data_IF_153528761116
#
_entry.id   IF_153528761116
#
_cell.length_a   1.000
_cell.length_b   1.000
_cell.length_c   1.000
_cell.angle_alpha   90.00
_cell.angle_beta   90.00
_cell.angle_gamma   90.00
#
_symmetry.space_group_name_H-M   'P 1'
#
loop_
_entity.id
_entity.type
_entity.pdbx_description
1 polymer ?
#
# COMPACT_ATOMS: atom_id res chain seq x y z
N UNK A 1 -6.17 -23.03 49.96
CA UNK A 1 -5.28 -23.27 48.41
C UNK A 1 -5.93 -22.38 47.51
N UNK A 2 -5.76 -21.40 46.81
CA UNK A 2 -6.13 -21.04 45.85
C UNK A 2 -4.81 -20.19 44.67
N UNK A 3 -5.10 -21.07 43.34
CA UNK A 3 -3.57 -20.32 43.06
C UNK A 3 -3.55 -18.99 41.94
N UNK A 4 -2.75 -18.28 41.81
CA UNK A 4 -2.12 -17.34 41.35
C UNK A 4 -1.89 -17.46 39.85
N UNK A 5 -2.22 -17.48 39.20
CA UNK A 5 -2.57 -17.29 37.61
C UNK A 5 -1.88 -16.14 37.20
N UNK A 6 -0.19 -15.50 37.02
CA UNK A 6 -0.30 -14.63 36.69
C UNK A 6 0.63 -14.78 34.62
N UNK A 7 -0.29 -13.86 34.51
CA UNK A 7 -0.12 -14.11 32.68
C UNK A 7 0.76 -12.88 32.63
N UNK A 8 2.02 -13.64 32.43
CA UNK A 8 2.97 -12.47 31.41
C UNK A 8 2.44 -12.56 29.99
N UNK A 9 2.13 -11.66 29.32
CA UNK A 9 2.07 -11.00 27.71
C UNK A 9 3.78 -11.02 27.48
N UNK A 10 4.26 -11.86 26.75
CA UNK A 10 5.38 -11.67 26.28
C UNK A 10 5.14 -10.92 24.59
N UNK A 11 5.72 -9.98 24.10
CA UNK A 11 5.85 -9.07 23.17
C UNK A 11 7.11 -9.31 22.35
N UNK A 12 7.15 -10.72 21.72
CA UNK A 12 8.29 -10.52 21.13
C UNK A 12 8.11 -9.67 19.17
N UNK A 13 9.06 -8.77 19.65
CA UNK A 13 9.88 -7.62 18.44
C UNK A 13 11.03 -8.53 17.93
N UNK A 14 11.32 -9.16 16.99
CA UNK A 14 12.32 -9.56 16.30
C UNK A 14 12.48 -8.69 14.81
N UNK A 15 13.36 -7.63 15.22
CA UNK A 15 13.31 -6.52 13.77
C UNK A 15 14.41 -8.10 12.16
N UNK A 16 14.01 -7.47 11.23
CA UNK A 16 14.88 -8.06 10.33
C UNK A 16 15.75 -6.51 10.28
N UNK A 17 17.52 -6.98 10.15
CA UNK A 17 18.63 -6.99 9.83
C UNK A 17 18.76 -7.20 8.75
N UNK A 18 19.10 -5.88 7.34
CA UNK A 18 19.68 -5.86 6.28
C UNK A 18 21.29 -5.62 6.13
N UNK A 19 21.91 -6.78 5.91
CA UNK A 19 23.37 -6.73 6.00
C UNK A 19 24.06 -6.00 4.84
N UNK A 20 24.49 -5.18 5.03
CA UNK A 20 25.50 -4.42 3.85
C UNK A 20 27.05 -5.08 3.80
N UNK A 21 27.83 -4.44 2.67
CA UNK A 21 29.20 -4.79 2.28
C UNK A 21 29.10 -6.38 1.48
N UNK A 22 30.21 -6.41 0.72
CA UNK A 22 31.26 -5.90 0.18
C UNK A 22 31.55 -5.58 -1.11
N UNK A 23 32.06 -4.64 -1.99
CA UNK A 23 33.12 -4.78 -2.82
C UNK A 23 34.32 -5.45 -2.86
N UNK A 24 34.26 -6.33 -3.66
CA UNK A 24 35.46 -6.55 -4.12
C UNK A 24 36.32 -6.16 -5.27
N UNK A 25 37.48 -5.43 -4.92
CA UNK A 25 38.07 -4.66 -6.21
C UNK A 25 38.99 -5.64 -6.86
N UNK A 26 39.70 -5.01 -8.09
CA UNK A 26 40.98 -5.03 -8.67
C UNK A 26 41.02 -6.64 -9.38
N UNK A 27 41.37 -6.61 -11.12
CA UNK A 27 42.79 -6.11 -11.75
C UNK A 27 42.70 -5.65 -13.35
N UNK A 28 43.03 -4.44 -13.73
CA UNK A 28 43.14 -4.60 -14.94
C UNK A 28 44.21 -5.61 -15.62
N UNK A 29 43.96 -5.76 -17.03
CA UNK A 29 44.98 -5.75 -17.99
C UNK A 29 44.38 -5.36 -19.45
N UNK A 30 45.06 -4.93 -20.13
CA UNK A 30 44.72 -4.57 -21.63
C UNK A 30 45.09 -5.63 -22.72
N UNK A 31 44.80 -5.81 -23.07
CA UNK A 31 44.89 -5.71 -24.80
C UNK A 31 43.71 -5.71 -26.10
N UNK A 32 43.97 -5.43 -26.90
CA UNK A 32 43.46 -4.91 -28.22
C UNK A 32 42.92 -6.23 -28.80
N UNK A 33 42.14 -6.30 -29.25
CA UNK A 33 41.79 -7.64 -30.66
C UNK A 33 40.56 -6.92 -31.01
N UNK A 34 40.92 -6.60 -32.06
CA UNK A 34 39.38 -6.30 -33.29
C UNK A 34 39.26 -8.16 -33.98
N UNK A 35 38.27 -8.58 -33.50
CA UNK A 35 37.76 -9.75 -34.02
C UNK A 35 36.24 -9.42 -34.42
N UNK A 36 36.05 -9.76 -36.01
CA UNK A 36 34.91 -10.11 -36.59
C UNK A 36 34.31 -11.22 -36.05
N UNK A 37 33.02 -10.61 -35.61
CA UNK A 37 31.95 -11.91 -35.44
C UNK A 37 31.50 -12.63 -36.30
N UNK A 38 30.92 -13.50 -37.03
CA UNK A 38 30.55 -14.39 -37.86
C UNK A 38 29.25 -13.75 -37.83
N UNK A 39 27.90 -13.51 -38.38
CA UNK A 39 26.76 -13.34 -38.79
C UNK A 39 26.23 -14.78 -38.94
N UNK A 40 25.40 -14.87 -38.70
CA UNK A 40 24.58 -16.44 -38.92
C UNK A 40 23.38 -16.00 -38.65
N UNK A 41 22.63 -16.01 -39.96
CA UNK A 41 21.27 -16.59 -40.27
C UNK A 41 20.59 -17.37 -40.35
N UNK A 42 19.66 -17.63 -39.45
CA UNK A 42 18.58 -18.87 -39.58
C UNK A 42 17.65 -18.71 -40.34
N UNK A 43 17.31 -20.14 -41.31
CA UNK A 43 16.26 -19.63 -41.97
C UNK A 43 15.20 -20.84 -41.57
N UNK A 44 14.29 -20.05 -41.20
CA UNK A 44 13.11 -20.79 -40.74
C UNK A 44 12.50 -21.91 -41.66
N UNK A 45 12.45 -22.67 -41.42
CA UNK A 45 12.05 -24.26 -41.83
C UNK A 45 12.73 -25.71 -41.83
N UNK A 46 14.28 -25.57 -40.53
CA UNK A 46 14.55 -26.81 -40.58
C UNK A 46 14.96 -27.53 -41.29
N UNK A 47 16.11 -26.41 -42.07
CA UNK A 47 17.29 -27.45 -42.96
C UNK A 47 18.00 -26.45 -43.09
N UNK A 48 19.19 -26.52 -42.98
CA UNK A 48 20.37 -26.32 -42.97
C UNK A 48 21.17 -24.39 -42.47
N UNK A 49 21.95 -24.55 -41.25
CA UNK A 49 22.81 -23.32 -41.47
C UNK A 49 24.27 -23.27 -42.50
N UNK A 50 23.67 -21.99 -43.01
CA UNK A 50 24.90 -21.25 -43.72
C UNK A 50 25.70 -20.51 -43.06
N UNK A 51 26.75 -20.70 -43.00
CA UNK A 51 27.60 -20.00 -43.24
C UNK A 51 29.10 -19.37 -44.19
N UNK A 52 28.69 -17.65 -44.30
CA UNK A 52 29.27 -17.27 -45.37
C UNK A 52 30.75 -16.75 -44.61
N UNK A 53 31.97 -17.57 -45.33
CA UNK A 53 33.28 -16.95 -44.82
C UNK A 53 33.69 -16.27 -46.28
N UNK A 54 33.80 -14.67 -46.06
CA UNK A 54 34.32 -13.92 -47.39
C UNK A 54 35.76 -14.73 -47.28
N UNK A 55 36.09 -15.68 -48.70
CA UNK A 55 37.26 -15.96 -48.85
C UNK A 55 37.90 -14.97 -50.19
N UNK A 56 38.82 -13.67 -49.58
CA UNK A 56 39.19 -13.14 -50.93
C UNK A 56 40.44 -13.40 -51.22
N UNK A 57 40.44 -13.98 -52.82
CA UNK A 57 41.29 -14.84 -53.25
C UNK A 57 41.89 -13.50 -54.45
N UNK A 58 42.91 -12.91 -54.31
CA UNK A 58 42.98 -12.51 -55.66
C UNK A 58 43.36 -13.56 -56.65
N UNK A 59 42.67 -12.59 -58.05
CA UNK A 59 42.85 -13.00 -59.06
C UNK A 59 44.46 -12.63 -59.36
N UNK A 60 45.24 -13.98 -60.01
CA UNK A 60 46.92 -12.91 -60.52
C UNK A 60 46.58 -13.84 -61.75
N UNK A 61 46.75 -13.05 -63.12
CA UNK A 61 46.97 -13.69 -64.57
C UNK A 61 48.18 -14.60 -64.21
N UNK A 62 47.80 -15.74 -65.29
CA UNK A 62 49.18 -16.65 -65.54
C UNK A 62 49.08 -15.72 -67.26
N UNK A 63 50.18 -15.22 -67.56
CA UNK A 63 50.88 -14.75 -68.75
C UNK A 63 51.88 -15.69 -69.28
N UNK A 64 51.18 -16.23 -70.46
CA UNK A 64 52.59 -17.21 -71.20
C UNK A 64 51.68 -17.93 -72.67
N UNK A 65 51.65 -17.77 -73.46
CA UNK A 65 53.19 -17.61 -74.18
C UNK A 65 52.96 -17.35 -75.61
N UNK A 66 54.10 -16.74 -75.79
CA UNK A 66 54.22 -15.76 -77.01
C UNK A 66 55.04 -16.29 -77.84
N UNK A 67 54.31 -17.32 -79.20
CA UNK A 67 54.98 -17.60 -79.69
C UNK A 67 54.78 -16.66 -81.40
N UNK A 68 56.15 -16.36 -81.59
CA UNK A 68 56.42 -15.58 -82.89
C UNK A 68 56.72 -16.58 -83.68
N UNK A 69 55.75 -16.11 -84.69
CA UNK A 69 56.38 -16.36 -86.26
C UNK A 69 55.55 -15.88 -86.85
N UNK A 70 56.47 -14.55 -87.92
CA UNK A 70 56.04 -14.23 -89.32
C UNK A 70 54.76 -14.06 -90.05
N UNK A 71 55.11 -12.84 -89.59
CA UNK A 71 54.39 -11.83 -91.06
C UNK A 71 53.87 -12.32 -92.54
N UNK A 72 52.76 -11.80 -92.73
CA UNK A 72 52.15 -11.68 -94.63
C UNK A 72 51.23 -12.32 -94.82
N UNK A 73 49.83 -11.71 -95.04
CA UNK A 73 49.40 -11.99 -96.30
C UNK A 73 48.26 -13.42 -96.05
N UNK A 74 46.91 -13.04 -95.42
CA UNK A 74 45.82 -13.23 -95.84
C UNK A 74 44.46 -12.79 -94.97
N UNK A 75 44.28 -11.77 -95.54
CA UNK A 75 42.89 -11.03 -94.54
C UNK A 75 41.36 -12.00 -94.49
N UNK A 76 41.46 -13.05 -95.51
CA UNK A 76 40.08 -13.99 -95.32
C UNK A 76 40.60 -14.61 -94.46
N UNK A 77 41.46 -15.58 -93.56
CA UNK A 77 41.71 -16.41 -92.74
C UNK A 77 41.65 -15.59 -91.26
N UNK A 78 41.76 -14.33 -90.91
CA UNK A 78 41.31 -13.56 -90.13
C UNK A 78 39.59 -12.92 -90.00
N UNK A 79 39.19 -12.63 -90.89
CA UNK A 79 37.81 -12.72 -91.60
C UNK A 79 37.17 -13.74 -90.63
N UNK A 80 37.31 -15.24 -91.70
CA UNK A 80 36.79 -16.39 -91.15
C UNK A 80 36.73 -16.79 -89.50
N UNK A 81 37.66 -16.35 -89.12
CA UNK A 81 38.12 -16.98 -87.47
C UNK A 81 37.05 -15.71 -86.72
N UNK A 82 36.96 -14.21 -87.35
CA UNK A 82 35.89 -13.67 -86.88
C UNK A 82 34.42 -13.81 -86.91
N UNK A 83 34.65 -14.21 -88.20
CA UNK A 83 33.05 -15.03 -88.79
C UNK A 83 32.76 -16.35 -87.75
N UNK A 84 33.59 -16.78 -87.41
CA UNK A 84 33.61 -18.44 -86.50
C UNK A 84 33.09 -17.78 -85.16
N UNK A 85 33.71 -17.07 -84.47
CA UNK A 85 33.77 -16.25 -83.13
C UNK A 85 32.24 -15.26 -83.08
N UNK A 86 31.99 -15.01 -84.12
CA UNK A 86 30.57 -14.33 -84.21
C UNK A 86 28.94 -15.63 -84.40
N UNK A 87 29.57 -16.42 -85.04
CA UNK A 87 28.29 -17.48 -84.97
C UNK A 87 28.73 -18.33 -83.61
N UNK A 88 29.74 -18.21 -83.03
CA UNK A 88 29.84 -19.14 -81.50
C UNK A 88 29.01 -17.92 -80.32
N UNK A 89 29.30 -16.50 -80.60
CA UNK A 89 28.51 -15.85 -80.22
C UNK A 89 26.82 -15.50 -80.12
N UNK A 90 26.65 -15.41 -81.47
CA UNK A 90 25.38 -15.88 -81.75
C UNK A 90 24.19 -17.02 -81.35
N UNK A 91 25.20 -18.23 -81.11
CA UNK A 91 24.76 -19.77 -80.82
C UNK A 91 24.83 -19.47 -79.06
N UNK A 92 25.76 -18.57 -78.67
CA UNK A 92 25.80 -18.38 -77.09
C UNK A 92 24.03 -17.56 -76.67
N UNK A 93 24.23 -16.47 -77.02
CA UNK A 93 23.28 -15.31 -77.36
C UNK A 93 22.21 -16.38 -77.44
N UNK A 94 21.92 -17.21 -78.37
CA UNK A 94 20.20 -18.10 -78.49
C UNK A 94 19.90 -18.55 -77.42
N UNK A 95 21.07 -19.25 -77.05
CA UNK A 95 21.03 -20.44 -75.78
C UNK A 95 20.63 -19.63 -74.50
N UNK A 96 21.37 -18.87 -74.02
CA UNK A 96 20.50 -17.62 -72.91
C UNK A 96 19.37 -16.99 -72.93
N UNK A 97 19.18 -16.54 -73.95
CA UNK A 97 17.80 -15.90 -74.42
C UNK A 97 16.43 -17.41 -74.29
N UNK A 98 17.31 -18.91 -74.63
CA UNK A 98 16.17 -19.55 -74.71
C UNK A 98 16.31 -19.96 -72.58
N UNK A 99 17.02 -20.01 -72.35
CA UNK A 99 17.43 -20.26 -70.85
C UNK A 99 16.60 -19.29 -69.94
N UNK A 100 16.59 -17.93 -70.68
CA UNK A 100 15.98 -16.45 -69.89
C UNK A 100 14.37 -16.82 -69.54
N UNK A 101 13.70 -17.46 -71.45
CA UNK A 101 12.91 -17.69 -71.44
C UNK A 101 11.82 -18.73 -70.52
N UNK A 102 12.67 -19.89 -70.29
CA UNK A 102 12.51 -20.77 -69.20
C UNK A 102 12.47 -20.46 -68.01
N UNK A 103 13.13 -19.36 -67.37
CA UNK A 103 13.15 -18.88 -66.11
C UNK A 103 12.33 -18.03 -65.97
N UNK A 104 11.69 -17.35 -66.51
CA UNK A 104 10.20 -16.12 -66.84
C UNK A 104 9.42 -16.92 -66.70
N UNK A 105 9.26 -18.17 -67.66
CA UNK A 105 8.08 -19.07 -67.52
C UNK A 105 7.95 -19.91 -65.92
N UNK A 106 9.06 -20.33 -65.54
CA UNK A 106 8.80 -20.64 -63.83
C UNK A 106 8.83 -19.92 -62.83
N UNK A 107 9.55 -18.43 -62.90
CA UNK A 107 9.08 -17.48 -62.16
C UNK A 107 7.79 -17.28 -62.11
N UNK A 108 6.87 -17.00 -63.37
CA UNK A 108 5.81 -16.45 -63.40
C UNK A 108 4.82 -17.91 -62.82
N UNK A 109 4.93 -18.83 -63.28
CA UNK A 109 3.81 -20.26 -62.70
C UNK A 109 4.82 -20.32 -61.00
N UNK A 110 5.75 -19.64 -60.63
CA UNK A 110 6.15 -19.48 -58.89
C UNK A 110 5.43 -18.58 -58.75
N UNK A 111 4.74 -17.48 -58.94
CA UNK A 111 4.15 -16.38 -58.68
C UNK A 111 2.52 -16.80 -58.26
N UNK A 112 2.59 -17.14 -59.37
CA UNK A 112 0.86 -17.58 -59.52
C UNK A 112 0.48 -18.75 -58.96
N UNK A 113 1.54 -19.33 -58.52
CA UNK A 113 1.46 -20.46 -57.09
C UNK A 113 1.95 -20.10 -56.04
N UNK A 114 2.26 -19.25 -55.85
CA UNK A 114 2.42 -18.10 -54.69
C UNK A 114 1.23 -17.55 -53.68
N UNK A 115 0.40 -16.91 -55.16
CA UNK A 115 -0.64 -15.87 -54.92
C UNK A 115 -1.98 -16.62 -54.84
N UNK A 116 -2.26 -18.07 -55.35
CA UNK A 116 -3.28 -19.12 -54.81
C UNK A 116 -3.39 -19.51 -53.31
N UNK A 117 -1.63 -19.30 -52.30
CA UNK A 117 -1.85 -19.77 -51.07
C UNK A 117 -2.42 -18.80 -50.52
N UNK A 118 -4.09 -19.17 -50.24
CA UNK A 118 -4.95 -18.65 -49.46
C UNK A 118 -4.61 -17.65 -48.12
N UNK A 119 -5.13 -16.29 -48.49
CA UNK A 119 -5.35 -15.45 -47.42
C UNK A 119 -6.06 -16.17 -46.23
N UNK A 120 -5.32 -16.50 -45.22
CA UNK A 120 -6.22 -17.56 -44.07
C UNK A 120 -6.95 -16.18 -43.70
N UNK A 121 -8.30 -16.24 -43.38
CA UNK A 121 -8.99 -15.40 -42.63
C UNK A 121 -8.82 -15.26 -41.38
N UNK A 122 -7.98 -14.40 -40.82
CA UNK A 122 -7.73 -14.11 -39.78
C UNK A 122 -8.71 -13.57 -38.86
N UNK A 123 -10.18 -13.03 -39.68
CA UNK A 123 -11.43 -12.16 -39.39
C UNK A 123 -11.88 -12.47 -38.18
N UNK A 124 -11.95 -13.60 -37.99
CA UNK A 124 -12.67 -15.01 -37.12
C UNK A 124 -11.88 -14.67 -35.74
N UNK A 125 -10.71 -14.70 -35.75
CA UNK A 125 -10.10 -14.46 -34.34
C UNK A 125 -10.19 -12.75 -33.93
N UNK A 126 -9.92 -11.73 -34.89
CA UNK A 126 -9.72 -10.46 -34.20
C UNK A 126 -11.64 -10.33 -33.45
N UNK A 127 -12.41 -10.90 -33.83
CA UNK A 127 -14.09 -10.87 -33.50
C UNK A 127 -14.22 -11.55 -32.06
N UNK A 128 -13.40 -12.82 -32.01
CA UNK A 128 -12.98 -13.45 -30.94
C UNK A 128 -12.21 -12.79 -29.56
N UNK A 129 -11.40 -12.08 -30.08
CA UNK A 129 -10.55 -11.43 -29.38
C UNK A 129 -11.49 -10.40 -28.95
N UNK A 130 -12.19 -9.41 -29.84
CA UNK A 130 -12.60 -8.54 -29.40
C UNK A 130 -14.01 -8.63 -28.01
N UNK A 131 -14.51 -10.03 -28.47
CA UNK A 131 -15.48 -10.30 -27.75
C UNK A 131 -14.68 -10.62 -26.13
N UNK A 132 -13.64 -11.60 -26.14
CA UNK A 132 -12.80 -10.99 -24.63
C UNK A 132 -12.78 -10.44 -24.20
N UNK A 133 -12.32 -9.25 -24.48
CA UNK A 133 -11.98 -7.80 -24.36
C UNK A 133 -13.03 -7.32 -23.57
N UNK A 134 -13.69 -7.40 -24.42
CA UNK A 134 -15.02 -6.91 -24.03
C UNK A 134 -15.58 -7.67 -22.50
N UNK A 135 -16.00 -8.82 -22.68
CA UNK A 135 -15.93 -9.57 -21.23
C UNK A 135 -15.07 -9.11 -20.67
N UNK A 136 -14.02 -9.07 -20.28
CA UNK A 136 -12.74 -8.59 -19.43
C UNK A 136 -13.32 -7.73 -18.80
N UNK A 137 -13.49 -6.58 -19.72
CA UNK A 137 -13.90 -5.03 -18.97
C UNK A 137 -15.47 -5.14 -18.41
N UNK A 138 -16.20 -5.67 -19.04
CA UNK A 138 -17.56 -6.48 -17.96
C UNK A 138 -17.22 -6.90 -16.93
N UNK A 139 -16.55 -7.95 -16.53
CA UNK A 139 -16.26 -9.04 -15.66
C UNK A 139 -15.37 -7.69 -14.50
N UNK A 140 -14.22 -6.97 -14.83
CA UNK A 140 -13.48 -6.02 -14.17
C UNK A 140 -14.47 -4.91 -13.61
N UNK A 141 -15.66 -4.18 -14.13
CA UNK A 141 -16.45 -3.66 -13.58
C UNK A 141 -17.34 -4.06 -12.75
N UNK A 142 -17.49 -5.29 -13.12
CA UNK A 142 -18.72 -6.07 -12.21
C UNK A 142 -18.09 -6.11 -10.81
N UNK A 143 -16.34 -6.85 -11.13
CA UNK A 143 -15.36 -6.63 -9.66
C UNK A 143 -15.51 -5.12 -9.07
N UNK A 144 -15.32 -4.36 -9.28
CA UNK A 144 -15.12 -2.82 -8.97
C UNK A 144 -16.75 -2.92 -8.64
N UNK A 145 -17.22 -3.16 -9.01
CA UNK A 145 -19.22 -2.92 -8.81
C UNK A 145 -18.44 -3.79 -6.89
N UNK A 146 -18.35 -4.86 -7.08
CA UNK A 146 -18.34 -5.52 -5.66
C UNK A 146 -17.77 -5.08 -4.34
N UNK A 147 -16.06 -4.49 -4.93
CA UNK A 147 -15.47 -3.98 -4.20
C UNK A 147 -16.04 -3.00 -3.18
N UNK A 148 -17.01 -1.93 -4.06
CA UNK A 148 -17.36 -0.57 -3.70
C UNK A 148 -18.38 -1.68 -2.67
N UNK A 149 -19.45 -2.40 -3.03
CA UNK A 149 -20.24 -3.00 -1.93
C UNK A 149 -19.94 -3.72 -0.89
N UNK A 150 -18.83 -4.28 -0.95
CA UNK A 150 -17.81 -4.90 0.41
C UNK A 150 -17.27 -3.78 1.00
N UNK A 151 -16.71 -2.93 0.69
CA UNK A 151 -16.74 -2.07 1.53
C UNK A 151 -17.64 -0.99 2.48
N UNK A 152 -18.71 -0.91 1.27
CA UNK A 152 -19.96 -0.19 1.98
C UNK A 152 -20.68 -1.19 3.10
N UNK A 153 -20.68 -2.64 3.31
CA UNK A 153 -21.13 -3.31 4.22
C UNK A 153 -19.62 -3.09 5.09
N UNK A 154 -18.94 -3.26 5.11
CA UNK A 154 -18.26 -3.50 6.09
C UNK A 154 -17.81 -1.97 6.95
N UNK A 155 -18.00 -0.87 5.94
CA UNK A 155 -18.32 0.50 6.80
C UNK A 155 -19.37 0.49 7.30
N UNK A 156 -20.60 -0.17 6.71
CA UNK A 156 -21.60 -0.37 7.50
C UNK A 156 -21.70 -1.26 9.13
N UNK A 157 -20.78 -2.65 8.86
CA UNK A 157 -20.72 -3.57 10.06
C UNK A 157 -20.05 -2.60 11.05
N UNK A 158 -19.02 -1.60 10.70
CA UNK A 158 -18.08 -1.17 11.77
C UNK A 158 -19.17 0.06 12.31
N UNK A 159 -19.47 0.97 11.62
CA UNK A 159 -20.48 1.48 12.61
C UNK A 159 -21.58 0.77 13.09
N UNK A 160 -22.29 -0.10 13.24
CA UNK A 160 -23.38 -1.22 13.96
C UNK A 160 -22.22 -1.65 14.96
N UNK A 161 -21.07 -2.13 15.14
CA UNK A 161 -20.46 -2.27 16.18
C UNK A 161 -20.06 -1.39 17.11
N UNK A 162 -19.80 0.12 16.43
CA UNK A 162 -19.23 1.65 17.15
C UNK A 162 -20.54 1.75 17.92
N UNK A 163 -21.67 1.34 17.55
CA UNK A 163 -23.15 1.44 18.18
C UNK A 163 -23.42 1.01 19.25
N UNK A 164 -22.77 -0.40 19.02
CA UNK A 164 -23.30 -1.62 20.14
C UNK A 164 -22.10 -1.55 21.25
N UNK A 165 -20.90 -0.93 21.08
CA UNK A 165 -19.72 -1.32 21.78
C UNK A 165 -20.40 0.14 22.80
N UNK A 166 -21.12 1.32 21.98
CA UNK A 166 -20.99 3.01 22.88
C UNK A 166 -22.67 2.11 23.67
N UNK A 167 -23.29 1.37 23.43
CA UNK A 167 -24.64 1.06 24.18
C UNK A 167 -24.34 -0.02 25.24
N UNK A 168 -23.56 -0.93 25.01
CA UNK A 168 -22.78 -1.85 26.08
C UNK A 168 -22.04 -0.77 27.15
N UNK A 169 -21.16 -0.35 26.82
CA UNK A 169 -21.02 0.70 27.80
C UNK A 169 -21.86 1.64 28.92
N UNK A 170 -23.06 2.05 27.86
CA UNK A 170 -23.95 3.05 28.47
C UNK A 170 -24.62 2.04 29.46
N UNK A 171 -25.22 0.68 29.14
CA UNK A 171 -25.74 0.01 29.75
C UNK A 171 -24.71 -0.90 31.32
N UNK A 172 -23.46 -0.73 30.62
CA UNK A 172 -22.88 -0.91 32.27
C UNK A 172 -22.50 -0.39 33.08
N UNK A 173 -23.03 1.36 32.78
CA UNK A 173 -22.75 2.10 33.64
C UNK A 173 -24.25 2.26 34.23
N UNK A 174 -25.01 2.71 33.37
CA UNK A 174 -26.63 2.28 34.15
C UNK A 174 -26.48 0.85 35.14
N UNK A 175 -26.29 -0.33 35.00
CA UNK A 175 -25.85 -1.22 35.72
C UNK A 175 -25.32 -0.98 37.17
N UNK A 176 -24.30 -0.32 36.85
CA UNK A 176 -23.61 -0.17 38.13
C UNK A 176 -24.30 0.81 38.75
N UNK A 177 -25.13 2.33 38.51
CA UNK A 177 -25.63 3.26 38.83
C UNK A 177 -26.61 2.27 39.30
N UNK A 178 -27.69 1.50 39.22
CA UNK A 178 -28.21 0.31 39.83
C UNK A 178 -28.14 -0.39 41.22
N UNK A 179 -26.96 -0.76 40.90
CA UNK A 179 -26.45 -1.76 41.83
C UNK A 179 -26.22 -0.73 43.00
N UNK A 180 -25.63 0.30 42.63
CA UNK A 180 -25.30 1.68 43.87
C UNK A 180 -26.92 1.81 44.26
N UNK A 181 -27.64 2.22 43.84
CA UNK A 181 -29.07 2.54 43.96
C UNK A 181 -29.20 1.40 45.11
N UNK A 182 -29.69 0.46 44.68
CA UNK A 182 -29.93 -1.11 45.49
C UNK A 182 -28.80 -1.26 47.18
N UNK A 183 -27.86 -0.71 46.89
CA UNK A 183 -26.97 -0.49 47.88
C UNK A 183 -27.53 0.41 48.96
N UNK A 184 -28.06 1.69 48.41
CA UNK A 184 -28.23 2.53 49.30
C UNK A 184 -29.69 2.31 50.03
N UNK A 185 -30.30 1.77 48.96
CA UNK A 185 -31.72 1.16 49.54
C UNK A 185 -31.89 0.44 50.61
N UNK A 186 -30.52 -0.65 50.52
CA UNK A 186 -30.57 -2.02 50.99
C UNK A 186 -29.90 -1.26 52.78
N UNK A 187 -28.72 -0.24 52.72
CA UNK A 187 -28.60 0.47 54.03
C UNK A 187 -29.43 1.51 54.80
N UNK A 188 -30.51 2.11 53.80
CA UNK A 188 -31.41 2.94 54.32
C UNK A 188 -32.79 1.80 54.97
N UNK A 189 -32.69 0.57 54.08
CA UNK A 189 -33.40 -0.24 54.76
C UNK A 189 -32.91 -1.02 56.38
N UNK A 190 -31.56 -1.14 56.53
CA UNK A 190 -31.04 -1.44 57.74
C UNK A 190 -31.36 -0.11 58.57
N UNK A 191 -31.05 1.02 58.36
CA UNK A 191 -31.06 1.88 59.64
C UNK A 191 -32.61 2.28 59.73
N UNK A 192 -33.81 1.86 58.93
CA UNK A 192 -34.97 2.13 59.50
C UNK A 192 -35.34 1.10 60.36
N UNK A 193 -34.68 -0.35 60.23
CA UNK A 193 -34.35 -1.30 61.23
C UNK A 193 -34.43 -1.10 62.80
N UNK A 194 -32.58 -0.20 62.40
CA UNK A 194 -32.15 0.02 63.69
C UNK A 194 -33.37 1.46 64.41
N UNK A 195 -33.41 2.10 63.49
CA UNK A 195 -34.49 3.38 64.58
C UNK A 195 -35.98 2.65 64.97
N UNK A 196 -36.42 1.69 64.12
CA UNK A 196 -37.41 0.89 64.86
C UNK A 196 -37.34 0.22 66.23
N UNK A 197 -36.01 -1.02 66.33
CA UNK A 197 -35.40 -0.97 67.23
C UNK A 197 -35.08 -0.55 68.78
N UNK A 198 -34.92 1.10 68.47
CA UNK A 198 -34.96 2.31 68.99
C UNK A 198 -35.86 2.38 69.66
N UNK A 199 -36.81 2.72 68.52
CA UNK A 199 -38.19 3.26 69.43
C UNK A 199 -38.89 1.99 70.07
N UNK A 200 -38.56 0.42 69.85
CA UNK A 200 -39.25 -0.24 71.00
C UNK A 200 -38.57 -0.09 72.39
N UNK A 201 -37.13 -0.26 71.95
CA UNK A 201 -36.03 0.02 73.57
C UNK A 201 -36.83 1.08 74.14
N UNK A 202 -37.30 2.49 73.72
CA UNK A 202 -37.19 3.42 74.30
C UNK A 202 -38.96 3.32 74.93
N UNK A 203 -39.74 2.49 74.22
CA UNK A 203 -41.38 2.11 74.70
C UNK A 203 -41.00 1.40 75.79
N UNK A 204 -40.04 0.14 75.62
CA UNK A 204 -40.18 -0.49 76.79
C UNK A 204 -39.51 -0.25 78.09
N UNK A 205 -38.23 0.67 77.71
CA UNK A 205 -38.17 1.64 78.70
C UNK A 205 -38.99 2.51 80.01
N UNK A 206 -40.40 3.16 78.73
CA UNK A 206 -40.78 4.05 79.38
C UNK A 206 -41.87 3.27 79.95
N UNK A 207 -42.67 1.59 79.62
CA UNK A 207 -43.11 1.44 79.77
C UNK A 207 -42.69 0.34 81.40
N UNK A 208 -41.82 0.29 81.70
CA UNK A 208 -40.85 0.09 82.97
C UNK A 208 -40.89 1.25 83.80
N UNK A 209 -40.64 2.57 82.93
CA UNK A 209 -40.78 3.25 84.46
C UNK A 209 -42.18 3.75 84.53
N UNK A 210 -43.01 3.41 83.98
CA UNK A 210 -44.40 3.63 84.32
C UNK A 210 -44.99 2.64 85.12
N UNK A 211 -44.73 1.47 85.18
CA UNK A 211 -44.91 0.27 86.01
C UNK A 211 -44.11 0.21 87.48
N UNK A 212 -42.87 1.21 87.53
CA UNK A 212 -42.26 1.12 88.68
C UNK A 212 -42.52 2.29 89.78
N UNK A 213 -43.33 3.67 88.52
CA UNK A 213 -43.71 4.29 88.93
C UNK A 213 -45.41 3.44 89.89
N UNK A 214 -45.76 3.40 88.77
CA UNK A 214 -47.11 2.68 89.96
C UNK A 214 -46.99 1.62 91.15
N UNK A 215 -45.48 1.06 91.19
CA UNK A 215 -45.19 0.11 91.84
C UNK A 215 -44.90 1.08 92.99
N UNK A 216 -44.18 2.15 93.04
CA UNK A 216 -43.54 2.84 94.04
C UNK A 216 -44.92 3.77 94.51
N UNK A 217 -45.72 4.05 93.86
CA UNK A 217 -46.97 4.75 94.25
C UNK A 217 -47.83 3.72 95.22
N UNK A 218 -47.70 2.63 94.89
CA UNK A 218 -48.95 1.43 95.38
C UNK A 218 -48.00 1.33 96.77
N UNK A 219 -46.58 1.57 96.84
CA UNK A 219 -45.68 1.26 98.34
C UNK A 219 -46.20 2.28 98.85
N UNK A 220 -46.33 3.51 98.50
CA UNK A 220 -45.80 4.48 99.07
C UNK A 220 -47.73 5.22 99.71
N UNK A 221 -48.29 4.04 99.09
CA UNK A 221 -50.21 4.36 99.52
C UNK A 221 -50.14 3.59 100.37
N UNK A 222 -49.60 1.63 100.23
CA UNK A 222 -49.96 1.40 101.39
C UNK A 222 -48.61 1.48 103.03
N UNK A 223 -47.38 2.37 102.40
CA UNK A 223 -46.97 3.29 103.51
C UNK A 223 -47.15 4.50 104.44
N UNK A 224 -48.54 5.17 103.10
CA UNK A 224 -49.57 5.94 103.73
C UNK A 224 -50.45 5.81 104.67
N UNK A 225 -51.01 4.23 104.33
CA UNK A 225 -52.07 3.40 104.80
C UNK A 225 -51.43 3.13 106.38
N UNK A 226 -50.40 2.69 106.34
CA UNK A 226 -49.59 2.40 107.62
C UNK A 226 -48.87 3.38 109.08
N UNK A 227 -49.74 3.94 109.13
CA UNK A 227 -49.17 4.38 110.27
C UNK A 227 -49.47 3.60 111.61
N UNK A 228 -48.63 2.36 111.22
CA UNK A 228 -48.08 1.40 112.49
C UNK A 228 -47.10 1.73 112.87
N UNK A 229 -47.29 1.87 114.20
CA UNK A 229 -45.92 1.94 115.55
C UNK A 229 -45.76 0.46 115.40
N UNK A 230 -44.88 -0.37 115.19
CA UNK A 230 -44.53 -1.45 115.34
C UNK A 230 -43.59 -0.82 116.26
N UNK A 231 -43.28 -1.19 117.54
CA UNK A 231 -42.45 -1.81 118.63
C UNK A 231 -41.72 -3.28 117.86
N UNK A 232 -40.59 -3.66 117.71
CA UNK A 232 -39.93 -5.00 117.73
C UNK A 232 -39.62 -5.31 119.01
N UNK A 233 -40.46 -5.89 119.66
CA UNK A 233 -39.52 -6.64 121.02
C UNK A 233 -38.56 -7.38 120.39
N UNK A 234 -37.58 -6.81 120.32
CA UNK A 234 -35.87 -7.77 120.09
C UNK A 234 -36.03 -9.08 121.10
N UNK A 235 -35.97 -9.89 120.90
CA UNK A 235 -35.79 -11.60 121.43
C UNK A 235 -35.01 -12.10 120.70
N UNK A 236 -33.71 -11.86 120.61
CA UNK A 236 -32.38 -13.46 120.17
C UNK A 236 -31.52 -12.51 120.54
N UNK A 237 -30.61 -12.28 121.56
CA UNK A 237 -29.17 -11.79 121.38
C UNK A 237 -28.11 -12.96 120.32
N UNK A 238 -28.18 -12.60 119.56
CA UNK A 238 -27.33 -12.69 118.43
C UNK A 238 -26.19 -11.76 118.70
N UNK A 239 -24.72 -12.45 118.73
CA UNK A 239 -23.79 -11.32 119.07
C UNK A 239 -23.48 -10.24 117.80
N UNK A 240 -23.90 -9.16 117.84
CA UNK A 240 -23.76 -7.75 116.69
C UNK A 240 -22.35 -7.90 116.59
N UNK A 241 -21.39 -8.12 117.57
CA UNK A 241 -19.80 -7.80 117.18
C UNK A 241 -19.41 -8.94 115.96
N UNK A 242 -20.11 -9.98 115.96
CA UNK A 242 -20.13 -11.17 115.06
C UNK A 242 -20.53 -10.46 113.31
N UNK A 243 -21.88 -9.98 113.54
CA UNK A 243 -22.43 -9.72 112.75
C UNK A 243 -22.29 -8.50 111.82
N UNK A 244 -21.99 -7.63 112.52
CA UNK A 244 -20.77 -6.55 112.17
C UNK A 244 -19.15 -6.58 111.74
N UNK A 245 -18.93 -7.35 111.83
CA UNK A 245 -17.44 -8.13 111.47
C UNK A 245 -17.63 -8.97 110.05
N UNK A 246 -18.73 -9.79 110.03
CA UNK A 246 -19.27 -10.46 109.00
C UNK A 246 -19.72 -9.41 107.90
N UNK A 247 -20.73 -8.65 108.12
CA UNK A 247 -20.77 -7.31 107.69
C UNK A 247 -19.81 -6.58 106.76
N UNK A 248 -18.96 -6.86 107.37
CA UNK A 248 -17.95 -5.43 107.53
C UNK A 248 -16.89 -6.66 106.17
N UNK A 249 -16.68 -7.71 106.43
CA UNK A 249 -15.50 -8.51 105.80
C UNK A 249 -16.88 -9.17 104.10
N UNK A 250 -17.79 -8.75 104.17
CA UNK A 250 -18.75 -8.86 102.74
C UNK A 250 -18.61 -7.40 101.95
N UNK A 251 -18.64 -6.26 103.03
CA UNK A 251 -18.82 -5.30 102.14
C UNK A 251 -17.15 -5.05 101.52
N UNK A 252 -16.30 -5.46 102.31
CA UNK A 252 -14.68 -5.74 101.75
C UNK A 252 -14.18 -6.13 101.02
N UNK A 253 -15.10 -7.58 100.68
CA UNK A 253 -15.11 -8.34 99.25
C UNK A 253 -15.73 -7.93 98.29
N UNK A 254 -17.15 -7.59 98.61
CA UNK A 254 -17.46 -6.71 97.41
C UNK A 254 -16.90 -5.59 96.92
N UNK A 255 -16.04 -4.85 97.58
CA UNK A 255 -15.28 -3.45 97.24
C UNK A 255 -14.28 -4.27 96.40
N UNK A 256 -13.28 -5.14 97.25
CA UNK A 256 -12.27 -5.54 96.16
C UNK A 256 -12.39 -6.55 94.96
N UNK A 257 -13.97 -7.09 94.92
CA UNK A 257 -14.34 -7.61 94.03
C UNK A 257 -14.77 -6.49 92.50
N UNK A 258 -15.53 -5.58 92.96
CA UNK A 258 -15.53 -4.62 92.31
C UNK A 258 -14.47 -3.84 91.75
N UNK A 259 -13.69 -3.36 92.94
CA UNK A 259 -12.26 -2.90 92.01
C UNK A 259 -11.38 -3.66 90.90
N UNK A 260 -11.14 -5.06 91.28
CA UNK A 260 -11.02 -5.89 90.45
C UNK A 260 -11.69 -5.95 89.17
N UNK A 261 -12.97 -6.05 89.49
CA UNK A 261 -13.29 -6.10 87.97
C UNK A 261 -13.56 -4.91 86.63
N UNK A 262 -13.35 -3.48 87.79
CA UNK A 262 -13.62 -2.05 87.29
C UNK A 262 -12.06 -2.29 86.32
N UNK A 263 -11.21 -2.72 87.29
CA UNK A 263 -9.81 -2.81 86.74
C UNK A 263 -9.80 -3.56 85.45
N UNK A 264 -10.04 -5.06 85.52
CA UNK A 264 -10.39 -5.64 84.65
C UNK A 264 -11.09 -5.14 83.32
N UNK A 265 -12.04 -4.60 83.57
CA UNK A 265 -12.89 -3.55 82.24
C UNK A 265 -11.84 -2.81 82.07
N UNK A 266 -11.72 -2.14 82.44
CA UNK A 266 -10.84 -0.84 81.98
C UNK A 266 -9.64 -1.34 80.66
N UNK A 267 -8.91 -2.54 81.61
CA UNK A 267 -7.77 -3.31 80.74
C UNK A 267 -8.82 -3.45 79.66
N UNK A 268 -9.33 -4.58 79.63
CA UNK A 268 -10.06 -5.12 78.43
C UNK A 268 -10.24 -3.50 77.25
N UNK A 269 -11.22 -2.84 77.72
CA UNK A 269 -11.39 -1.65 77.11
C UNK A 269 -10.15 -1.07 76.78
N UNK A 270 -9.23 -0.78 77.04
CA UNK A 270 -7.55 -0.31 76.79
C UNK A 270 -7.13 -1.17 75.38
N UNK A 271 -7.31 -2.80 75.61
CA UNK A 271 -6.89 -3.34 74.64
C UNK A 271 -7.48 -4.10 73.25
N UNK A 272 -8.84 -3.35 73.52
CA UNK A 272 -9.62 -3.53 72.20
C UNK A 272 -9.12 -2.17 71.76
N UNK A 273 -9.16 -0.75 72.37
CA UNK A 273 -8.68 0.47 71.82
C UNK A 273 -7.65 0.86 71.25
N UNK A 274 -6.17 -0.20 71.63
CA UNK A 274 -4.86 -0.37 71.29
C UNK A 274 -4.96 -1.36 70.18
N UNK A 275 -5.87 -2.42 69.88
CA UNK A 275 -5.65 -3.51 68.69
C UNK A 275 -6.57 -2.48 67.42
N UNK A 276 -7.66 -1.35 67.59
CA UNK A 276 -8.26 -0.37 66.58
C UNK A 276 -7.45 0.35 66.28
N UNK A 277 -6.36 0.92 67.30
CA UNK A 277 -5.42 1.60 66.80
C UNK A 277 -4.71 1.48 65.62
N UNK A 278 -3.78 -0.16 66.15
CA UNK A 278 -3.30 -0.77 65.35
C UNK A 278 -3.43 -1.37 64.14
N UNK A 279 -4.78 -1.34 64.29
CA UNK A 279 -5.37 -1.67 62.84
C UNK A 279 -5.84 -0.51 62.02
N UNK A 280 -6.02 0.36 62.15
CA UNK A 280 -6.41 2.16 62.19
C UNK A 280 -4.91 2.37 61.13
N UNK A 281 -3.75 2.28 61.57
CA UNK A 281 -2.24 2.32 61.75
C UNK A 281 -2.49 1.64 60.51
N UNK A 282 -2.20 0.73 60.75
CA UNK A 282 -1.81 -0.15 59.11
C UNK A 282 -2.45 -0.42 58.24
N UNK A 283 -3.84 0.15 58.29
CA UNK A 283 -4.78 0.22 57.09
C UNK A 283 -4.40 1.39 56.50
N UNK A 284 -3.93 3.00 57.10
CA UNK A 284 -3.64 4.13 56.90
C UNK A 284 -1.87 3.40 56.31
N UNK A 285 -1.14 2.71 56.85
CA UNK A 285 -0.09 2.17 55.73
C UNK A 285 -0.15 1.79 54.67
N UNK A 286 -1.47 0.87 54.48
CA UNK A 286 -1.40 0.24 53.29
C UNK A 286 -2.09 1.65 52.68
N UNK A 287 -3.07 1.87 52.43
CA UNK A 287 -3.86 3.19 52.34
C UNK A 287 -2.64 4.54 51.41
N UNK A 288 -1.55 4.12 52.15
CA UNK A 288 -0.60 5.15 51.37
C UNK A 288 0.21 4.60 50.46
N UNK A 289 0.73 3.13 50.71
CA UNK A 289 1.11 2.17 49.69
C UNK A 289 0.64 2.33 48.76
N UNK A 290 -0.91 1.55 48.51
CA UNK A 290 -1.38 1.76 47.34
C UNK A 290 -1.47 2.86 46.50
N UNK A 291 -1.37 4.38 47.20
CA UNK A 291 -1.80 5.64 46.62
C UNK A 291 -0.33 5.79 46.20
N UNK A 292 0.64 5.61 46.77
CA UNK A 292 2.64 6.38 46.43
C UNK A 292 2.44 4.88 44.80
N UNK A 293 1.76 3.70 44.86
CA UNK A 293 1.81 3.03 43.71
C UNK A 293 1.32 3.64 42.79
N UNK A 294 0.15 4.07 42.90
CA UNK A 294 -0.89 4.24 41.74
C UNK A 294 -0.67 5.45 41.56
N UNK A 295 0.27 6.52 42.12
CA UNK A 295 0.86 7.56 41.54
C UNK A 295 1.76 7.30 40.62
N UNK A 296 2.58 6.19 40.56
CA UNK A 296 3.61 6.17 40.14
C UNK A 296 3.42 5.51 38.63
N UNK A 297 2.57 4.36 38.83
CA UNK A 297 1.79 4.13 37.85
C UNK A 297 1.07 5.02 36.79
N UNK A 298 0.22 6.10 37.48
CA UNK A 298 -0.10 7.51 36.70
C UNK A 298 0.62 8.29 35.97
N UNK A 299 1.84 8.34 36.65
CA UNK A 299 2.87 8.97 36.35
C UNK A 299 3.76 8.45 34.96
N UNK A 300 3.89 6.84 35.20
CA UNK A 300 4.66 6.18 33.39
C UNK A 300 3.44 6.01 32.50
N UNK A 301 2.00 6.29 33.14
CA UNK A 301 1.16 6.20 32.03
C UNK A 301 1.14 7.69 31.00
N UNK A 302 1.42 8.86 32.08
CA UNK A 302 1.72 10.23 31.33
C UNK A 302 2.72 10.01 30.56
N UNK A 303 4.12 10.04 30.65
CA UNK A 303 5.00 9.58 30.18
C UNK A 303 5.14 9.07 28.66
N UNK A 304 4.42 7.76 29.36
CA UNK A 304 4.26 6.99 27.75
C UNK A 304 2.94 7.95 26.83
N UNK A 305 1.98 8.34 27.46
CA UNK A 305 1.60 9.21 26.48
C UNK A 305 1.85 10.08 25.68
N UNK A 306 2.41 11.23 26.57
CA UNK A 306 3.36 11.95 25.84
C UNK A 306 4.24 11.88 24.98
N UNK A 307 4.56 10.70 25.08
CA UNK A 307 5.97 9.70 24.21
C UNK A 307 5.59 9.20 23.21
N UNK A 308 4.00 8.90 23.10
CA UNK A 308 3.43 8.50 22.08
C UNK A 308 2.95 9.77 21.07
N UNK A 309 2.13 10.67 21.72
CA UNK A 309 2.45 12.08 21.40
C UNK A 309 3.06 12.70 20.64
N UNK A 310 4.57 12.41 21.11
CA UNK A 310 5.88 13.62 20.55
C UNK A 310 6.13 12.25 18.97
N UNK A 311 5.90 10.71 19.31
CA UNK A 311 5.90 9.97 18.07
C UNK A 311 5.13 10.24 16.63
N UNK A 312 3.60 10.52 17.38
CA UNK A 312 2.50 10.80 15.92
C UNK A 312 3.09 12.19 15.48
N UNK A 313 3.05 12.73 16.16
CA UNK A 313 3.98 14.32 16.23
C UNK A 313 4.74 14.13 14.77
N UNK A 314 5.96 14.09 15.12
CA UNK A 314 7.49 13.33 14.26
C UNK A 314 6.80 12.67 13.14
N UNK A 315 6.11 11.72 13.19
CA UNK A 315 5.33 10.97 12.01
C UNK A 315 4.99 11.92 10.82
N UNK A 316 3.87 12.73 11.43
CA UNK A 316 2.74 14.14 10.91
C UNK A 316 3.82 14.62 10.06
N UNK A 317 5.05 15.24 10.71
CA UNK A 317 5.60 16.22 10.60
C UNK A 317 6.27 15.56 9.11
N UNK A 318 7.14 14.22 9.26
CA UNK A 318 8.04 13.97 8.43
C UNK A 318 6.79 13.48 6.87
N UNK A 319 5.96 13.23 7.36
CA UNK A 319 5.03 12.74 5.98
C UNK A 319 4.24 14.27 5.28
N UNK A 320 4.39 15.31 5.91
CA UNK A 320 4.32 16.87 5.63
C UNK A 320 5.45 17.06 4.94
N UNK A 321 6.81 17.02 5.57
CA UNK A 321 8.27 17.17 4.72
C UNK A 321 7.88 16.34 2.94
N UNK A 322 7.95 14.82 3.87
CA UNK A 322 7.72 13.86 2.20
C UNK A 322 6.70 14.46 1.34
N UNK A 323 5.60 14.71 1.63
CA UNK A 323 4.45 15.15 0.76
C UNK A 323 5.11 16.64 -0.13
N UNK A 324 5.52 17.54 0.56
CA UNK A 324 6.23 18.55 0.38
C UNK A 324 7.45 18.60 -0.84
N UNK A 325 7.93 17.52 -0.72
CA UNK A 325 9.49 17.40 -1.34
C UNK A 325 9.03 16.53 -2.59
N UNK A 326 7.60 15.90 -2.41
CA UNK A 326 7.38 14.95 -3.40
C UNK A 326 6.66 16.17 -4.64
N UNK A 327 5.71 17.05 -4.17
CA UNK A 327 4.67 17.86 -4.63
C UNK A 327 6.22 18.92 -5.52
N UNK A 328 7.42 19.39 -4.78
CA UNK A 328 8.04 20.57 -5.63
C UNK A 328 8.74 19.74 -6.70
N UNK A 329 9.07 18.27 -6.26
CA UNK A 329 9.46 17.43 -7.37
C UNK A 329 8.27 17.92 -8.55
N UNK A 330 7.13 17.43 -8.44
CA UNK A 330 6.29 17.04 -9.36
C UNK A 330 5.62 18.68 -10.09
N UNK A 331 6.06 19.93 -9.48
CA UNK A 331 6.01 20.83 -9.99
C UNK A 331 7.75 21.60 -10.99
N UNK A 332 8.47 20.84 -10.42
CA UNK A 332 9.88 21.03 -11.69
C UNK A 332 9.55 20.21 -12.71
N UNK A 333 9.04 18.85 -12.53
CA UNK A 333 8.78 17.70 -13.82
C UNK A 333 7.90 18.58 -14.95
N UNK A 334 6.58 19.15 -14.02
CA UNK A 334 5.49 19.68 -14.65
C UNK A 334 6.15 21.16 -15.65
N UNK A 335 7.21 21.54 -15.10
CA UNK A 335 7.76 23.11 -15.74
C UNK A 335 9.03 21.95 -16.75
N UNK A 336 9.85 21.20 -16.84
CA UNK A 336 9.93 20.87 -17.55
C UNK A 336 9.77 20.15 -18.96
N UNK A 337 8.65 19.66 -18.29
CA UNK A 337 7.26 19.14 -19.59
C UNK A 337 6.94 20.34 -20.24
N UNK A 338 6.27 21.46 -19.57
CA UNK A 338 5.93 22.71 -19.98
C UNK A 338 6.99 23.67 -21.21
N UNK A 339 8.23 23.17 -20.71
CA UNK A 339 9.58 24.00 -21.86
C UNK A 339 9.73 22.95 -22.94
N UNK A 340 9.74 21.84 -22.84
CA UNK A 340 9.59 20.67 -24.13
C UNK A 340 8.54 21.20 -24.75
N UNK A 341 7.59 20.96 -24.69
CA UNK A 341 6.42 21.44 -25.10
C UNK A 341 6.13 22.84 -25.99
N UNK A 342 7.21 23.62 -24.89
CA UNK A 342 6.98 24.99 -25.72
C UNK A 342 8.14 25.24 -27.22
N UNK A 343 9.15 24.36 -26.64
CA UNK A 343 10.56 24.29 -27.86
C UNK A 343 10.21 23.16 -28.73
N UNK A 344 9.30 22.09 -28.45
CA UNK A 344 8.20 21.03 -29.54
C UNK A 344 6.99 22.22 -30.59
N UNK A 345 6.29 22.67 -29.74
CA UNK A 345 5.79 23.96 -30.87
C UNK A 345 6.10 24.79 -31.73
N UNK A 346 7.43 25.72 -30.93
CA UNK A 346 8.16 26.18 -31.80
C UNK A 346 8.82 25.76 -33.19
N UNK A 347 9.53 24.76 -32.61
CA UNK A 347 10.07 23.74 -33.78
C UNK A 347 9.48 23.68 -34.72
N UNK A 348 7.65 23.16 -34.51
CA UNK A 348 6.76 22.47 -35.33
C UNK A 348 6.72 24.05 -36.58
N UNK A 349 6.30 25.00 -35.07
CA UNK A 349 5.73 26.50 -35.97
C UNK A 349 7.37 26.86 -37.16
N UNK A 350 8.42 26.56 -37.23
CA UNK A 350 9.64 26.59 -37.54
C UNK A 350 9.36 26.13 -38.69
N UNK A 351 9.16 24.74 -38.83
CA UNK A 351 8.98 23.23 -39.61
C UNK A 351 8.02 23.77 -41.01
N UNK A 352 7.01 24.24 -40.54
CA UNK A 352 6.02 25.15 -40.79
C UNK A 352 6.21 26.44 -42.12
N UNK A 353 6.97 27.48 -41.11
CA UNK A 353 7.58 28.15 -41.88
C UNK A 353 8.71 27.88 -43.61
N UNK A 354 9.70 26.89 -42.98
CA UNK A 354 10.29 26.40 -43.99
C UNK A 354 9.80 25.96 -44.91
N UNK A 355 8.52 24.91 -44.81
CA UNK A 355 7.81 24.52 -45.74
C UNK A 355 7.36 25.34 -46.81
N UNK A 356 6.76 26.23 -46.10
CA UNK A 356 6.22 26.99 -46.77
C UNK A 356 6.95 28.13 -47.80
N UNK A 357 7.83 27.97 -46.96
CA UNK A 357 9.42 29.34 -48.17
C UNK A 357 9.79 27.78 -49.21
N UNK A 358 10.12 26.67 -49.03
CA UNK A 358 9.95 25.70 -50.00
C UNK A 358 9.49 25.62 -51.09
N UNK A 359 7.76 25.57 -51.23
CA UNK A 359 6.87 25.70 -51.82
C UNK A 359 6.67 26.92 -52.30
N UNK A 360 6.77 28.14 -51.94
CA UNK A 360 7.25 29.62 -52.57
C UNK A 360 8.08 29.30 -53.68
N UNK A 361 9.10 28.49 -53.20
CA UNK A 361 10.79 28.82 -54.26
C UNK A 361 10.39 27.42 -54.98
N UNK A 362 9.37 26.37 -54.65
CA UNK A 362 9.30 25.41 -55.64
C UNK A 362 7.95 26.49 -56.61
N UNK A 363 7.06 26.99 -56.66
CA UNK A 363 6.50 27.32 -57.44
C UNK A 363 7.30 28.27 -58.71
N UNK A 364 8.27 29.10 -57.47
CA UNK A 364 9.20 30.09 -58.59
C UNK A 364 10.05 29.43 -59.81
N UNK A 365 10.60 27.98 -59.63
CA UNK A 365 11.30 27.20 -59.76
C UNK A 365 10.66 26.44 -61.47
N UNK A 366 8.95 26.18 -60.72
CA UNK A 366 8.41 25.47 -61.61
C UNK A 366 7.90 26.91 -62.83
N UNK A 367 7.74 28.06 -62.47
CA UNK A 367 7.75 28.76 -63.87
C UNK A 367 8.71 29.09 -64.43
N UNK A 368 9.92 29.74 -63.71
CA UNK A 368 11.16 29.74 -64.78
C UNK A 368 11.61 28.17 -65.53
N UNK A 369 11.28 26.95 -64.95
CA UNK A 369 11.54 25.88 -66.03
C UNK A 369 10.07 25.99 -67.23
N UNK A 370 9.18 26.50 -67.10
CA UNK A 370 8.07 26.88 -68.11
C UNK A 370 8.68 27.55 -69.29
N UNK A 371 9.19 28.94 -68.35
CA UNK A 371 9.70 30.30 -69.21
C UNK A 371 11.26 29.21 -70.12
N UNK A 372 11.94 28.73 -69.41
CA UNK A 372 12.75 28.08 -70.43
C UNK A 372 12.62 27.07 -71.21
N UNK A 373 11.73 26.08 -71.23
CA UNK A 373 10.98 25.79 -72.08
C UNK A 373 10.22 26.20 -73.18
N UNK A 374 9.74 27.23 -73.01
CA UNK A 374 9.32 28.27 -74.64
C UNK A 374 10.69 28.74 -74.73
N UNK A 375 11.44 29.33 -74.25
CA UNK A 375 12.75 30.16 -74.80
C UNK A 375 13.23 28.87 -75.72
N UNK A 376 13.43 27.56 -74.89
CA UNK A 376 14.15 26.24 -76.25
C UNK A 376 12.94 26.17 -77.42
N UNK A 377 11.63 26.18 -77.22
CA UNK A 377 10.80 26.17 -78.30
C UNK A 377 10.98 27.48 -79.31
N UNK A 378 11.44 28.42 -78.91
CA UNK A 378 11.66 29.57 -80.07
C UNK A 378 13.02 29.43 -80.62
N UNK A 379 13.72 28.92 -79.71
CA UNK A 379 15.55 28.81 -80.25
C UNK A 379 15.15 27.55 -81.65
N UNK A 380 14.61 26.41 -81.13
CA UNK A 380 14.49 25.09 -81.89
C UNK A 380 13.83 25.89 -83.37
N UNK A 381 13.37 26.89 -83.20
CA UNK A 381 12.22 27.29 -84.75
C UNK A 381 11.39 26.45 -85.04
N UNK A 382 10.26 26.68 -84.92
CA UNK A 382 8.96 25.73 -85.39
C UNK A 382 9.23 24.64 -86.25
N UNK A 383 10.05 23.62 -85.40
CA UNK A 383 10.05 22.31 -85.87
C UNK A 383 8.85 21.50 -85.70
N UNK A 384 7.72 21.86 -85.68
CA UNK A 384 6.47 20.61 -86.13
C UNK A 384 7.23 19.23 -86.51
N UNK A 385 7.75 18.61 -86.00
CA UNK A 385 7.80 16.83 -84.98
C UNK A 385 6.55 16.95 -84.68
N UNK A 386 5.13 17.03 -85.50
CA UNK A 386 3.92 15.92 -85.18
C UNK A 386 4.81 14.73 -84.43
N UNK A 387 4.71 14.81 -83.07
CA UNK A 387 4.34 13.31 -82.65
C UNK A 387 2.95 12.97 -82.42
N UNK A 388 2.38 12.02 -83.20
CA UNK A 388 1.30 11.21 -83.08
C UNK A 388 1.06 11.77 -81.92
N UNK A 389 0.00 12.51 -80.97
CA UNK A 389 -0.85 11.18 -79.62
C UNK A 389 -1.84 10.51 -79.31
N UNK A 390 -0.65 9.33 -79.37
CA UNK A 390 -1.56 8.44 -79.05
C UNK A 390 -2.23 8.42 -77.80
N UNK A 391 -3.51 8.79 -77.76
CA UNK A 391 -4.50 9.22 -76.65
C UNK A 391 -4.30 7.48 -75.54
N UNK A 392 -3.78 7.82 -74.87
CA UNK A 392 -3.77 6.74 -73.62
C UNK A 392 -4.73 7.45 -72.60
N UNK A 393 -5.54 6.64 -72.57
CA UNK A 393 -6.91 7.28 -71.39
C UNK A 393 -6.61 6.88 -70.22
N UNK A 394 -5.25 7.36 -69.55
CA UNK A 394 -5.25 6.86 -68.14
C UNK A 394 -6.30 8.21 -67.54
N UNK A 395 -7.50 7.79 -66.67
CA UNK A 395 -8.09 8.06 -66.04
C UNK A 395 -7.16 8.06 -64.71
N UNK A 396 -6.78 9.51 -64.28
CA UNK A 396 -6.43 9.92 -63.39
C UNK A 396 -6.94 9.78 -62.30
N UNK A 397 -7.74 8.81 -61.48
CA UNK A 397 -8.49 8.42 -60.49
C UNK A 397 -7.34 9.69 -59.09
N UNK A 398 -8.03 10.82 -59.25
CA UNK A 398 -7.87 11.12 -57.96
C UNK A 398 -8.20 10.64 -56.56
N UNK A 399 -7.45 10.23 -56.06
CA UNK A 399 -7.72 9.11 -54.58
C UNK A 399 -6.84 10.91 -53.93
N UNK A 400 -8.04 11.12 -53.24
CA UNK A 400 -8.52 11.56 -51.95
C UNK A 400 -7.20 11.11 -51.18
N UNK A 401 -5.65 11.78 -50.76
CA UNK A 401 -4.59 11.57 -50.21
C UNK A 401 -5.50 12.08 -48.54
N UNK A 402 -6.21 11.02 -47.90
CA UNK A 402 -6.15 11.09 -46.82
C UNK A 402 -4.92 11.65 -45.67
N UNK A 403 -4.42 12.41 -45.04
CA UNK A 403 -3.89 12.83 -44.18
C UNK A 403 -3.24 11.67 -43.21
N UNK A 404 -2.02 11.15 -43.75
CA UNK A 404 -1.18 10.12 -42.99
C UNK A 404 -0.75 10.65 -42.16
N UNK A 405 -1.72 9.95 -40.12
CA UNK A 405 -1.22 9.93 -39.41
C UNK A 405 -0.22 8.70 -38.75
N UNK A 406 1.30 9.23 -38.67
CA UNK A 406 1.86 8.48 -37.70
C UNK A 406 2.19 8.85 -36.13
N UNK A 407 1.71 7.68 -36.11
CA UNK A 407 1.80 7.73 -34.03
C UNK A 407 3.00 6.77 -34.19
N UNK A 408 4.16 7.78 -33.29
CA UNK A 408 5.36 7.88 -32.50
C UNK A 408 5.78 7.39 -31.58
N UNK A 409 5.27 6.08 -30.81
CA UNK A 409 5.52 6.33 -29.69
C UNK A 409 7.42 5.48 -29.18
N UNK A 410 7.74 6.45 -28.34
CA UNK A 410 8.98 6.76 -27.58
C UNK A 410 9.17 6.20 -26.57
N UNK A 411 9.84 4.74 -26.59
CA UNK A 411 9.37 4.06 -25.28
C UNK A 411 11.24 3.98 -24.60
N UNK A 412 11.25 4.64 -23.84
CA UNK A 412 12.53 5.28 -23.61
C UNK A 412 12.50 3.91 -21.36
N UNK A 413 13.82 3.02 -22.11
CA UNK A 413 14.33 2.65 -20.87
C UNK A 413 15.31 2.55 -20.02
N UNK A 414 14.95 2.98 -18.82
CA UNK A 414 16.39 3.64 -18.12
C UNK A 414 16.79 2.68 -16.99
N UNK A 415 18.01 2.50 -16.94
CA UNK A 415 18.02 0.79 -15.87
C UNK A 415 18.87 2.41 -14.90
N UNK A 416 18.17 2.07 -13.63
CA UNK A 416 18.38 2.74 -12.49
C UNK A 416 19.00 1.96 -11.54
N UNK A 417 20.39 1.92 -11.03
CA UNK A 417 21.07 1.48 -10.19
C UNK A 417 21.80 2.47 -8.64
N UNK A 418 20.91 2.47 -7.74
CA UNK A 418 21.27 3.35 -6.27
C UNK A 418 20.60 4.11 -6.84
N UNK A 419 19.85 5.06 -7.19
CA UNK A 419 19.10 5.69 -7.70
C UNK A 419 19.53 6.93 -8.39
N UNK A 420 20.85 6.40 -9.29
CA UNK A 420 21.43 6.85 -10.67
C UNK A 420 20.79 6.41 -12.06
N UNK A 421 20.56 7.24 -12.60
CA UNK A 421 20.53 6.74 -14.32
C UNK A 421 21.91 6.16 -14.84
N UNK A 422 22.06 5.29 -15.11
CA UNK A 422 23.61 4.71 -15.54
C UNK A 422 23.32 4.26 -16.99
N UNK A 423 22.37 3.68 -17.86
CA UNK A 423 22.14 3.73 -18.90
C UNK A 423 20.80 3.90 -19.55
N UNK A 424 20.35 4.95 -20.29
CA UNK A 424 19.08 5.29 -21.19
C UNK A 424 19.62 4.34 -22.44
N UNK A 425 18.49 3.89 -22.88
CA UNK A 425 18.46 3.33 -24.20
C UNK A 425 16.98 3.88 -24.72
N UNK A 426 17.03 4.46 -26.24
CA UNK A 426 15.68 5.14 -26.51
C UNK A 426 15.26 4.26 -27.72
N UNK A 427 13.73 3.78 -28.04
CA UNK A 427 13.72 2.52 -29.00
C UNK A 427 12.07 3.58 -29.34
N UNK A 428 12.31 4.08 -30.71
CA UNK A 428 11.16 5.00 -31.60
C UNK A 428 10.54 3.62 -31.89
N UNK A 429 9.37 3.55 -32.22
CA UNK A 429 8.43 2.72 -32.85
C UNK A 429 7.72 3.93 -33.61
N UNK A 430 7.66 3.26 -35.54
CA UNK A 430 6.60 4.23 -35.73
C UNK A 430 5.76 3.77 -36.12
N UNK A 431 4.47 3.29 -36.09
CA UNK A 431 3.39 3.36 -36.30
C UNK A 431 2.25 3.59 -37.07
N UNK A 432 2.11 3.25 -38.73
CA UNK A 432 1.62 3.98 -39.42
C UNK A 432 0.00 3.52 -39.08
N UNK A 433 -0.57 4.78 -38.61
CA UNK A 433 -2.64 4.41 -38.21
C UNK A 433 -3.30 5.20 -39.70
N UNK A 434 -3.33 3.97 -40.28
CA UNK A 434 -4.16 3.75 -41.37
C UNK A 434 -5.69 4.67 -41.55
#
# INVERSE_FOLDING_TARGET
>A
MAASLTQQSSYSVKQRTYSSSSLGGWKQSSTSSVGYTPSVHGGAGGYGTRISRSNSVFSLGSVGSYGETSVVGDGKATMQDLNDRLADYLAKVRSLEAKNRQLELNIAEFCQQKSTVVTKNYGGYFSTISDLRAEIARRFAENQAIHVQLDNAQLAAEDFKMKYDMEMNLHLTVEADVSRLRAVRDSLTLGISDLELSIEDLKAELAQMKANHKEEMSQLSIQCSGSVNVEVDSAHSTDLTKVLEEMREQYETVVSKNKLEVEKWFQSKVEILQKEIIVSQTDVKTFHKELSTLKKTYQSLMISRQSAHTEITCLQENLEEVKSRYSLQLQQLQVTISTLETELQELKASLLRVQTEYNELLDIKMRLEMEIAEYRRLLEGEHYEKKEVVVISKVVEVEERKPHIEKRVKTIIEEIVDGQVVASSEATQVETVQ
#
